data_IF_775037769001
#
_entry.id   IF_775037769001
#
_cell.length_a   1.000
_cell.length_b   1.000
_cell.length_c   1.000
_cell.angle_alpha   90.00
_cell.angle_beta   90.00
_cell.angle_gamma   90.00
#
_symmetry.space_group_name_H-M   'P 1'
#
loop_
_entity.id
_entity.type
_entity.pdbx_description
1 polymer ?
#
# COMPACT_ATOMS: atom_id res chain seq x y z
N UNK A 1 -11.96 3.09 -15.21
CA UNK A 1 -10.98 2.09 -15.28
C UNK A 1 -10.08 2.90 -14.33
N UNK A 2 -10.46 4.20 -13.98
CA UNK A 2 -8.89 4.96 -13.55
C UNK A 2 -9.20 5.22 -11.56
N UNK A 3 -10.17 4.95 -11.54
CA UNK A 3 -10.55 5.34 -9.74
C UNK A 3 -9.49 4.57 -8.98
N UNK A 4 -9.54 2.93 -9.43
CA UNK A 4 -8.55 1.66 -8.78
C UNK A 4 -7.01 1.60 -8.78
N UNK A 5 -6.65 2.33 -9.76
CA UNK A 5 -5.82 2.46 -10.16
C UNK A 5 -4.22 2.86 -9.21
N UNK A 6 -4.90 4.56 -8.48
CA UNK A 6 -3.59 4.58 -7.51
C UNK A 6 -3.59 4.12 -6.76
N UNK A 7 -4.86 3.67 -5.73
CA UNK A 7 -4.64 3.03 -4.58
C UNK A 7 -3.92 1.03 -4.64
N UNK A 8 -4.23 0.36 -5.65
CA UNK A 8 -3.72 -0.40 -6.39
C UNK A 8 -2.19 -0.63 -6.45
N UNK A 9 -1.59 0.68 -6.92
CA UNK A 9 -0.38 0.88 -7.34
C UNK A 9 0.34 1.19 -5.98
N UNK A 10 -0.12 1.90 -4.88
CA UNK A 10 0.13 2.81 -3.73
C UNK A 10 0.18 0.75 -2.66
N UNK A 11 -0.62 -0.23 -3.11
CA UNK A 11 -0.38 -1.18 -2.40
C UNK A 11 1.05 -1.86 -3.14
N UNK A 12 0.84 -2.00 -4.53
CA UNK A 12 2.36 -2.84 -4.93
C UNK A 12 3.55 -2.52 -4.89
N UNK A 13 3.46 -1.15 -4.55
CA UNK A 13 4.88 0.03 -4.05
C UNK A 13 5.12 -0.25 -2.59
N UNK A 14 4.31 -0.72 -1.75
CA UNK A 14 4.57 -0.83 -0.87
C UNK A 14 5.07 -2.08 -0.37
N UNK A 15 4.31 -3.23 -0.98
CA UNK A 15 4.77 -4.41 -1.09
C UNK A 15 6.12 -4.54 -2.23
N UNK A 16 6.48 -4.11 -2.87
CA UNK A 16 7.73 -3.80 -3.50
C UNK A 16 8.87 -3.31 -2.84
N UNK A 17 8.85 -1.98 -1.56
CA UNK A 17 9.32 -1.63 -0.82
C UNK A 17 9.94 -2.82 0.40
N UNK A 18 8.83 -3.76 0.69
CA UNK A 18 8.63 -4.71 1.79
C UNK A 18 10.00 -5.62 1.34
N UNK A 19 9.65 -6.27 0.21
CA UNK A 19 10.32 -7.14 -0.57
C UNK A 19 12.25 -6.88 -0.53
N UNK A 20 12.06 -5.86 -0.97
CA UNK A 20 13.43 -5.06 -1.16
C UNK A 20 14.11 -4.66 0.44
N UNK A 21 13.29 -4.45 1.06
CA UNK A 21 13.90 -3.99 2.28
C UNK A 21 14.33 -5.53 3.18
N UNK A 22 13.40 -6.43 2.72
CA UNK A 22 14.00 -8.04 3.35
C UNK A 22 15.14 -8.41 2.60
N UNK A 23 15.07 -8.08 1.15
CA UNK A 23 16.10 -8.80 0.95
C UNK A 23 17.67 -8.14 0.77
N UNK A 24 17.48 -6.65 1.16
CA UNK A 24 18.56 -6.27 1.68
C UNK A 24 18.96 -6.49 3.16
N UNK A 25 17.70 -6.41 4.05
CA UNK A 25 18.33 -7.28 5.48
C UNK A 25 19.16 -8.39 5.35
N UNK A 26 18.42 -9.67 4.46
CA UNK A 26 19.18 -10.57 4.27
C UNK A 26 20.97 -10.58 3.97
N UNK A 27 21.41 -9.98 2.81
CA UNK A 27 22.22 -9.59 2.69
C UNK A 27 23.22 -8.51 3.20
N UNK A 28 22.39 -7.55 4.24
CA UNK A 28 22.81 -6.64 4.71
C UNK A 28 22.53 -6.54 6.37
N UNK A 29 23.17 -5.31 7.08
CA UNK A 29 22.46 -5.34 8.51
C UNK A 29 21.04 -5.14 8.84
N UNK A 30 20.11 -6.23 9.12
CA UNK A 30 18.99 -6.39 9.24
C UNK A 30 18.12 -4.93 9.98
N UNK A 31 19.10 -4.57 11.15
CA UNK A 31 18.39 -3.65 11.94
C UNK A 31 18.23 -2.64 11.29
N UNK A 32 19.24 -2.16 10.70
CA UNK A 32 19.90 -0.79 9.98
C UNK A 32 18.67 -0.51 8.71
N UNK A 33 18.46 -1.60 8.21
CA UNK A 33 17.54 -2.06 6.85
C UNK A 33 16.32 -2.36 7.23
N UNK A 34 15.57 -1.94 8.49
CA UNK A 34 13.95 -1.88 9.01
C UNK A 34 13.48 -0.87 8.60
N UNK A 35 13.92 0.47 7.98
CA UNK A 35 12.79 1.67 7.54
C UNK A 35 12.15 0.91 5.96
N UNK A 36 12.71 0.26 5.34
CA UNK A 36 12.36 0.38 4.25
C UNK A 36 11.16 -0.63 4.39
N UNK A 37 10.84 -2.29 5.25
CA UNK A 37 9.99 -2.61 5.40
C UNK A 37 8.90 -1.98 6.20
N UNK A 38 8.86 -0.80 7.21
CA UNK A 38 7.84 -0.40 7.79
C UNK A 38 7.58 0.72 6.83
N UNK A 39 8.41 1.26 5.95
CA UNK A 39 7.94 2.17 4.96
C UNK A 39 6.54 1.81 4.47
N UNK A 40 7.24 0.84 3.72
CA UNK A 40 6.50 -0.38 2.46
C UNK A 40 5.55 -0.58 3.21
N UNK A 41 4.68 -1.44 4.68
CA UNK A 41 3.87 -1.01 5.01
C UNK A 41 2.84 -0.09 5.21
N UNK A 42 3.57 0.66 5.97
CA UNK A 42 2.82 2.18 6.09
C UNK A 42 2.25 2.60 5.04
N UNK A 43 2.60 2.50 3.14
CA UNK A 43 2.16 3.53 1.85
C UNK A 43 1.51 1.88 1.98
N UNK A 44 1.63 0.53 1.91
CA UNK A 44 0.46 -0.43 1.57
C UNK A 44 -0.73 -0.06 2.33
N UNK A 45 -0.73 0.20 3.12
CA UNK A 45 -1.88 0.61 4.67
C UNK A 45 -2.50 1.68 4.20
N UNK A 46 -1.57 2.84 3.71
CA UNK A 46 -1.90 4.19 3.24
C UNK A 46 -3.40 3.65 1.85
N UNK A 47 -2.43 3.14 0.72
CA UNK A 47 -3.15 2.31 -0.24
C UNK A 47 -4.56 1.52 -0.09
N UNK A 48 -4.60 1.16 0.80
CA UNK A 48 -5.93 0.06 0.96
C UNK A 48 -6.63 0.96 1.80
N UNK A 49 -6.23 2.13 2.30
CA UNK A 49 -7.61 2.96 3.43
C UNK A 49 -8.22 3.83 2.16
N UNK A 50 -7.57 4.12 0.68
CA UNK A 50 -7.98 4.91 -0.18
C UNK A 50 -8.86 3.83 -0.56
N UNK A 51 -8.71 2.25 -0.95
CA UNK A 51 -9.76 2.30 -1.97
C UNK A 51 -10.78 1.57 -1.08
N UNK A 52 -10.58 1.81 0.12
CA UNK A 52 -12.01 1.35 0.70
C UNK A 52 -12.94 2.43 0.88
N UNK A 53 -12.52 3.76 1.39
CA UNK A 53 -12.71 5.39 1.11
C UNK A 53 -13.24 5.00 -0.08
N UNK A 54 -12.69 4.99 -1.32
CA UNK A 54 -13.57 5.00 -2.89
C UNK A 54 -15.05 4.56 -2.50
N UNK A 55 -14.23 2.92 -2.36
CA UNK A 55 -15.47 1.87 -2.19
C UNK A 55 -16.75 2.38 -1.51
N UNK A 56 -16.54 2.81 -0.30
CA UNK A 56 -17.41 3.28 0.73
C UNK A 56 -18.40 4.67 -0.16
N UNK A 57 -17.75 5.26 -0.66
CA UNK A 57 -18.28 6.59 -1.27
C UNK A 57 -18.86 5.96 -2.64
N UNK A 58 -18.44 4.96 -3.26
CA UNK A 58 -19.39 4.85 -4.48
C UNK A 58 -20.62 3.86 -4.07
N UNK A 59 -21.01 3.05 -2.83
CA UNK A 59 -21.42 2.61 -2.36
C UNK A 59 -23.19 3.66 -1.79
N UNK A 60 -22.77 4.69 -1.21
CA UNK A 60 -23.59 5.49 -0.70
C UNK A 60 -24.10 6.40 -2.12
N UNK A 61 -23.68 6.41 -3.43
CA UNK A 61 -24.33 6.85 -4.16
C UNK A 61 -25.57 5.83 -4.80
N UNK A 62 -25.26 4.70 -4.77
CA UNK A 62 -26.41 3.64 -5.00
C UNK A 62 -27.22 3.32 -4.19
N UNK A 63 -27.28 4.03 -2.49
CA UNK A 63 -28.32 3.66 -2.39
C UNK A 63 -29.27 4.54 -1.74
N UNK A 64 -29.08 5.87 -2.89
CA UNK A 64 -30.29 7.39 -2.99
C UNK A 64 -30.72 7.44 -4.19
N UNK A 65 -30.88 6.35 -4.81
CA UNK A 65 -31.72 6.22 -6.22
C UNK A 65 -32.96 5.65 -6.05
#
# INVERSE_FOLDING_TARGET
>A
MKRKFLPKLLEAMGLACVMVGFVQGVYGDMWGELYLPIGGIFIFVIGRHIEKRIEKAAASVEGTG
#
